data_IF_166051885229
#
_entry.id   IF_166051885229
#
_cell.length_a   1.000
_cell.length_b   1.000
_cell.length_c   1.000
_cell.angle_alpha   90.00
_cell.angle_beta   90.00
_cell.angle_gamma   90.00
#
_symmetry.space_group_name_H-M   'P 1'
#
loop_
_entity.id
_entity.type
_entity.pdbx_description
1 polymer ?
#
# COMPACT_ATOMS: atom_id res chain seq x y z
N UNK A 1 -15.56 16.33 27.21
CA UNK A 1 -14.71 15.16 26.98
C UNK A 1 -13.70 15.70 26.16
N UNK A 2 -12.63 14.98 26.24
CA UNK A 2 -11.33 15.16 25.80
C UNK A 2 -10.80 14.18 25.28
N UNK A 3 -10.43 14.73 24.04
CA UNK A 3 -9.86 13.08 23.61
C UNK A 3 -8.16 13.03 23.91
N UNK A 4 -7.55 11.81 24.15
CA UNK A 4 -5.75 12.11 24.89
C UNK A 4 -5.51 11.18 23.81
N UNK A 5 -4.42 11.18 23.51
CA UNK A 5 -3.46 10.09 22.80
C UNK A 5 -2.30 9.80 23.43
N UNK A 6 -2.15 9.82 24.87
CA UNK A 6 -1.58 9.21 25.85
C UNK A 6 -2.14 9.84 27.25
N UNK A 7 -3.09 8.28 27.76
CA UNK A 7 -3.75 8.40 28.82
C UNK A 7 -3.00 8.27 30.34
N UNK A 8 -1.42 7.82 30.25
CA UNK A 8 -0.50 7.90 31.01
C UNK A 8 -0.31 8.82 32.14
N UNK A 9 -0.77 8.93 33.94
CA UNK A 9 -0.45 9.96 34.36
C UNK A 9 -1.55 10.69 34.60
N UNK A 10 -2.70 10.40 33.64
CA UNK A 10 -3.83 11.32 33.69
C UNK A 10 -5.06 10.76 34.89
N UNK A 11 -5.89 11.98 35.31
CA UNK A 11 -7.08 11.35 36.22
C UNK A 11 -8.24 11.87 35.71
N UNK A 12 -8.67 10.69 35.63
CA UNK A 12 -10.45 10.86 35.13
C UNK A 12 -11.21 10.35 35.74
N UNK A 13 -12.75 10.87 36.00
CA UNK A 13 -13.78 9.93 36.38
C UNK A 13 -14.50 8.52 35.44
N UNK A 14 -14.33 9.05 34.31
CA UNK A 14 -14.45 7.83 32.94
C UNK A 14 -13.33 8.13 31.70
N UNK A 15 -13.40 7.10 31.29
CA UNK A 15 -12.40 6.77 29.95
C UNK A 15 -12.91 5.64 29.07
N UNK A 16 -13.10 6.33 28.07
CA UNK A 16 -13.34 5.26 26.87
C UNK A 16 -12.49 5.10 26.02
N UNK A 17 -12.13 4.12 25.70
CA UNK A 17 -11.10 3.76 24.34
C UNK A 17 -11.25 2.85 23.45
N UNK A 18 -10.61 2.82 21.86
CA UNK A 18 -11.12 2.23 20.81
C UNK A 18 -9.82 1.41 20.88
N UNK A 19 -9.44 0.07 20.89
CA UNK A 19 -8.01 -0.35 21.55
C UNK A 19 -7.78 -1.25 19.58
N UNK A 20 -7.12 -1.37 19.36
CA UNK A 20 -6.90 -2.37 17.68
C UNK A 20 -6.02 -3.59 18.16
N UNK A 21 -6.74 -4.40 17.81
CA UNK A 21 -5.73 -6.09 18.45
C UNK A 21 -5.63 -6.41 17.21
N UNK A 22 -4.03 -6.79 16.91
CA UNK A 22 -3.30 -7.41 15.54
C UNK A 22 -3.37 -9.05 16.16
N UNK A 23 -4.11 -10.01 15.50
CA UNK A 23 -4.05 -11.75 15.61
C UNK A 23 -2.84 -12.19 14.92
N UNK A 24 -1.79 -13.15 14.67
CA UNK A 24 -1.35 -14.07 13.97
C UNK A 24 -1.34 -15.63 14.12
N UNK A 25 -1.59 -16.30 13.18
CA UNK A 25 -1.59 -17.97 13.19
C UNK A 25 -0.58 -17.85 14.42
N UNK A 26 -0.94 -18.81 15.56
CA UNK A 26 0.36 -19.87 16.16
C UNK A 26 1.30 -20.46 15.73
N UNK A 27 0.95 -21.24 14.60
CA UNK A 27 1.42 -21.72 13.40
C UNK A 27 2.59 -21.28 12.83
N UNK A 28 1.98 -19.95 12.41
CA UNK A 28 2.87 -19.05 11.59
C UNK A 28 3.94 -18.36 13.07
N UNK A 29 3.67 -18.00 14.02
CA UNK A 29 4.46 -17.27 14.80
C UNK A 29 5.39 -18.58 15.46
N UNK A 30 5.13 -20.01 15.70
CA UNK A 30 6.31 -20.90 16.11
C UNK A 30 7.00 -21.09 15.25
N UNK A 31 6.78 -20.79 14.13
CA UNK A 31 7.48 -21.59 12.83
C UNK A 31 9.00 -20.41 12.32
N UNK A 32 8.17 -19.24 12.44
CA UNK A 32 8.99 -18.06 12.21
C UNK A 32 10.18 -17.58 13.33
N UNK A 33 9.82 -17.86 15.25
CA UNK A 33 10.59 -18.05 16.21
C UNK A 33 11.29 -19.24 16.05
N UNK A 34 10.88 -20.56 15.90
CA UNK A 34 11.72 -21.12 15.56
C UNK A 34 13.29 -21.27 14.86
N UNK A 35 12.91 -20.46 13.26
CA UNK A 35 14.08 -20.27 12.35
C UNK A 35 14.48 -19.21 12.72
N UNK A 36 13.92 -17.93 13.32
CA UNK A 36 15.01 -17.58 13.83
C UNK A 36 15.84 -17.52 15.35
N UNK A 37 15.29 -18.40 16.01
CA UNK A 37 16.25 -19.36 16.88
C UNK A 37 17.07 -20.05 16.22
N UNK A 38 17.37 -20.82 15.43
CA UNK A 38 18.17 -21.24 14.80
C UNK A 38 18.83 -19.97 14.41
N UNK A 39 18.95 -18.96 13.69
CA UNK A 39 19.93 -18.13 12.85
C UNK A 39 20.25 -16.79 14.60
N UNK A 40 20.46 -17.82 15.77
CA UNK A 40 21.27 -17.40 17.22
C UNK A 40 20.59 -16.09 17.40
N UNK A 41 18.92 -15.41 16.94
CA UNK A 41 18.85 -14.54 17.53
C UNK A 41 18.15 -14.99 19.13
N UNK A 42 18.21 -13.58 19.75
CA UNK A 42 17.80 -14.05 21.01
C UNK A 42 16.49 -13.43 21.32
N UNK A 43 16.03 -12.27 21.18
CA UNK A 43 14.53 -11.85 20.85
C UNK A 43 14.50 -11.31 19.57
N UNK A 44 12.91 -11.43 19.45
CA UNK A 44 11.72 -10.72 18.62
C UNK A 44 10.98 -10.16 18.87
N UNK A 45 10.06 -9.72 18.18
CA UNK A 45 8.27 -9.32 18.39
C UNK A 45 7.98 -9.14 17.20
N UNK A 46 6.38 -9.47 17.32
CA UNK A 46 5.77 -9.49 16.15
C UNK A 46 4.86 -8.37 15.88
N UNK A 47 4.87 -7.49 15.20
CA UNK A 47 4.10 -6.30 14.88
C UNK A 47 3.61 -6.27 13.47
N UNK A 48 2.16 -6.12 13.20
CA UNK A 48 1.36 -5.77 12.04
C UNK A 48 2.36 -4.76 11.37
N UNK A 49 3.00 -5.40 9.83
CA UNK A 49 3.44 -4.49 8.79
C UNK A 49 2.26 -3.32 8.63
N UNK A 50 0.97 -3.86 8.55
CA UNK A 50 0.33 -2.62 7.86
C UNK A 50 0.46 -1.67 8.77
N UNK A 51 0.30 -1.61 10.77
CA UNK A 51 0.37 -0.87 11.27
C UNK A 51 2.10 0.24 11.41
N UNK A 52 2.74 -0.93 11.11
CA UNK A 52 4.07 -0.26 11.29
C UNK A 52 3.86 1.19 9.94
N UNK A 53 3.63 0.66 8.47
CA UNK A 53 3.29 1.59 7.63
C UNK A 53 2.79 2.63 7.82
N UNK A 54 1.83 2.21 8.40
CA UNK A 54 0.65 3.74 8.98
C UNK A 54 1.54 4.68 10.12
N UNK A 55 2.19 4.38 11.02
CA UNK A 55 2.84 5.27 11.87
C UNK A 55 3.83 5.75 11.54
N UNK A 56 4.56 4.97 10.47
CA UNK A 56 5.88 5.88 9.48
C UNK A 56 5.33 6.98 8.47
N UNK A 57 4.49 6.74 8.00
CA UNK A 57 3.90 7.42 6.83
C UNK A 57 3.28 8.59 6.60
N UNK A 58 2.50 8.94 7.61
CA UNK A 58 1.23 9.08 8.07
C UNK A 58 1.71 9.89 9.60
N UNK A 59 1.54 11.36 9.29
CA UNK A 59 1.91 12.22 10.65
C UNK A 59 0.88 11.86 11.53
N UNK A 60 1.31 11.72 13.22
CA UNK A 60 0.47 11.89 14.08
C UNK A 60 -0.23 13.00 14.09
N UNK A 61 -1.04 14.27 14.28
CA UNK A 61 -1.37 15.30 13.46
C UNK A 61 -2.44 15.39 12.63
N UNK A 62 -1.99 14.35 11.56
CA UNK A 62 -3.19 13.82 10.56
C UNK A 62 -3.93 12.47 11.13
N UNK A 63 -3.28 11.75 12.11
CA UNK A 63 -3.70 10.69 12.53
C UNK A 63 -4.49 10.94 13.73
N UNK A 64 -4.32 12.04 14.34
CA UNK A 64 -5.35 12.31 15.16
C UNK A 64 -7.05 12.17 14.74
N UNK A 65 -7.11 12.78 13.47
CA UNK A 65 -8.29 12.35 12.81
C UNK A 65 -8.43 10.76 12.03
N UNK A 66 -9.27 10.54 10.71
CA UNK A 66 -9.02 9.76 10.42
C UNK A 66 -8.40 9.99 8.94
N UNK A 67 -7.81 9.07 8.86
CA UNK A 67 -6.62 8.81 7.42
C UNK A 67 -6.64 7.49 6.64
N UNK A 68 -6.94 7.36 5.17
CA UNK A 68 -6.78 6.24 4.92
C UNK A 68 -5.37 6.00 4.19
N UNK A 69 -5.01 4.68 4.49
CA UNK A 69 -3.84 4.54 3.58
C UNK A 69 -4.00 2.92 2.57
N UNK A 70 -4.21 3.32 1.24
CA UNK A 70 -3.44 2.02 0.20
C UNK A 70 -2.49 1.85 0.20
N UNK A 71 -1.92 0.38 0.68
CA UNK A 71 -0.52 -0.15 0.31
C UNK A 71 -0.91 -1.69 -0.96
N UNK A 72 -0.22 -1.08 -2.13
CA UNK A 72 -0.90 -2.06 -3.59
C UNK A 72 0.57 -2.25 -3.85
N UNK A 73 0.79 -3.57 -3.32
CA UNK A 73 2.10 -4.58 -3.55
C UNK A 73 1.85 -5.13 -4.55
N UNK A 74 2.38 -6.38 -4.78
CA UNK A 74 2.94 -6.94 -6.36
C UNK A 74 1.78 -8.23 -6.33
N UNK A 75 1.40 -8.86 -5.18
CA UNK A 75 0.01 -9.89 -5.32
C UNK A 75 -1.26 -9.32 -4.67
N UNK A 76 -0.88 -8.90 -3.60
CA UNK A 76 -2.16 -8.32 -2.59
C UNK A 76 -2.41 -6.81 -2.18
N UNK A 77 -3.05 -6.47 -2.26
CA UNK A 77 -3.51 -4.82 -1.86
C UNK A 77 -3.89 -4.70 -0.15
N UNK A 78 -3.95 -4.02 0.54
CA UNK A 78 -4.73 -3.60 1.99
C UNK A 78 -5.13 -2.13 1.87
N UNK A 79 -6.11 -1.95 2.14
CA UNK A 79 -7.14 -0.81 2.52
C UNK A 79 -7.14 -0.47 4.27
N UNK A 80 -6.12 0.23 4.48
CA UNK A 80 -6.09 0.82 6.24
C UNK A 80 -6.67 2.02 6.34
N UNK A 81 -8.17 1.99 7.21
CA UNK A 81 -8.08 3.51 8.19
C UNK A 81 -7.61 3.34 9.78
N UNK A 82 -7.13 4.61 9.77
CA UNK A 82 -5.77 4.78 10.68
C UNK A 82 -6.64 5.96 11.41
N UNK A 83 -6.38 5.65 12.58
CA UNK A 83 -6.86 6.56 14.02
C UNK A 83 -6.04 6.52 14.86
N UNK A 84 -5.23 7.77 15.32
CA UNK A 84 -4.40 7.91 16.34
C UNK A 84 -2.78 6.65 16.42
N UNK A 85 -3.21 5.84 16.84
CA UNK A 85 -1.54 4.92 16.96
C UNK A 85 -2.36 3.53 16.59
N UNK A 86 -3.44 3.47 15.93
CA UNK A 86 -4.06 2.12 15.78
C UNK A 86 -4.86 2.19 14.26
N UNK A 87 -5.28 0.53 13.86
CA UNK A 87 -5.31 0.41 12.60
C UNK A 87 -7.18 0.37 13.28
N UNK A 88 -7.95 1.50 12.61
CA UNK A 88 -9.74 1.10 13.11
C UNK A 88 -10.01 -0.14 12.31
N UNK A 89 -9.49 -0.01 11.18
CA UNK A 89 -10.50 -0.92 9.83
C UNK A 89 -9.13 -1.18 8.86
N UNK A 90 -9.28 -2.81 8.78
CA UNK A 90 -7.92 -3.42 7.31
C UNK A 90 -8.65 -4.18 6.68
N UNK A 91 -8.89 -4.12 5.69
CA UNK A 91 -9.11 -4.68 4.26
C UNK A 91 -8.43 -5.11 3.51
N UNK A 92 -8.21 -6.34 3.28
CA UNK A 92 -7.20 -7.15 1.72
C UNK A 92 -7.81 -7.95 0.93
N UNK A 93 -7.30 -7.29 -0.18
CA UNK A 93 -7.71 -7.96 -1.25
C UNK A 93 -6.40 -8.65 -2.22
N UNK A 94 -6.68 -9.97 -2.56
CA UNK A 94 -5.35 -10.73 -3.41
C UNK A 94 -5.50 -9.76 -4.82
N UNK A 95 -5.07 -9.11 -5.30
CA UNK A 95 -4.81 -8.09 -6.50
C UNK A 95 -3.66 -6.95 -6.21
N UNK A 96 -2.55 -6.73 -6.83
CA UNK A 96 -1.63 -6.39 -6.43
C UNK A 96 -0.88 -5.90 -8.27
N UNK A 97 0.17 -5.26 -7.96
CA UNK A 97 1.07 -4.72 -9.67
C UNK A 97 1.38 -5.81 -10.48
N UNK A 98 1.26 -6.96 -10.01
CA UNK A 98 1.60 -8.31 -10.96
C UNK A 98 0.31 -9.19 -11.74
N UNK A 99 -0.68 -8.97 -11.28
CA UNK A 99 -1.97 -8.63 -12.00
C UNK A 99 -1.69 -8.25 -13.58
N UNK A 100 -0.59 -6.81 -13.54
CA UNK A 100 -0.48 -5.82 -14.58
C UNK A 100 0.17 -6.50 -15.35
N UNK A 101 1.60 -7.50 -15.22
CA UNK A 101 2.06 -8.31 -15.88
C UNK A 101 2.01 -9.24 -16.52
N UNK A 102 0.36 -10.26 -15.42
CA UNK A 102 0.11 -11.47 -16.42
C UNK A 102 -1.21 -10.91 -17.26
N UNK A 103 -1.32 -9.64 -17.13
CA UNK A 103 -2.25 -9.10 -18.00
C UNK A 103 -1.52 -8.66 -19.45
N UNK A 104 -0.43 -7.74 -19.12
CA UNK A 104 0.42 -7.90 -20.49
C UNK A 104 0.83 -8.90 -20.97
N UNK A 105 1.40 -9.94 -20.66
CA UNK A 105 1.81 -11.08 -20.79
C UNK A 105 0.64 -12.15 -21.68
N UNK A 106 -0.66 -11.82 -21.33
CA UNK A 106 -1.97 -12.36 -21.86
C UNK A 106 -2.17 -11.78 -23.41
N UNK A 107 -2.36 -10.43 -22.79
CA UNK A 107 -2.97 -9.36 -23.95
C UNK A 107 -1.82 -9.24 -25.14
N UNK A 108 -0.76 -9.45 -24.48
CA UNK A 108 0.34 -8.40 -25.51
C UNK A 108 1.02 -9.73 -26.23
N UNK A 109 0.64 -10.98 -26.02
CA UNK A 109 1.56 -12.42 -26.00
C UNK A 109 2.69 -12.71 -26.07
N UNK A 110 3.42 -11.97 -24.85
CA UNK A 110 5.05 -11.88 -24.76
C UNK A 110 5.05 -12.49 -23.27
N UNK A 111 6.33 -12.86 -23.35
CA UNK A 111 6.78 -13.63 -22.01
C UNK A 111 6.61 -12.59 -20.53
N UNK A 112 7.01 -13.24 -19.75
CA UNK A 112 6.44 -12.72 -18.48
C UNK A 112 7.15 -11.20 -17.84
N UNK A 113 8.63 -11.93 -18.27
CA UNK A 113 9.90 -11.29 -18.26
C UNK A 113 9.65 -9.69 -19.22
N UNK A 114 9.51 -9.93 -20.09
CA UNK A 114 8.52 -8.99 -21.09
C UNK A 114 7.75 -7.94 -20.75
N UNK A 115 6.64 -8.61 -19.96
CA UNK A 115 5.58 -8.21 -19.64
C UNK A 115 5.72 -7.07 -18.63
N UNK A 116 6.87 -7.57 -17.57
CA UNK A 116 8.02 -6.54 -16.40
C UNK A 116 8.73 -5.30 -17.03
N UNK A 117 9.11 -5.49 -18.05
CA UNK A 117 10.09 -4.59 -18.36
C UNK A 117 9.08 -3.62 -19.14
N UNK A 118 7.95 -4.31 -19.76
CA UNK A 118 6.70 -3.55 -20.22
C UNK A 118 6.36 -2.84 -19.32
N UNK A 119 5.69 -3.15 -18.52
CA UNK A 119 5.00 -2.31 -17.14
C UNK A 119 6.05 -1.37 -16.81
N UNK A 120 7.03 -1.40 -16.36
CA UNK A 120 8.49 -0.51 -15.96
C UNK A 120 8.36 0.71 -17.13
N UNK A 121 8.41 0.49 -18.59
CA UNK A 121 8.19 1.62 -19.17
C UNK A 121 6.40 2.29 -19.66
N UNK A 122 5.37 1.53 -19.92
CA UNK A 122 4.13 2.19 -19.74
C UNK A 122 4.26 3.74 -18.53
N UNK A 123 3.50 4.69 -19.81
CA UNK A 123 3.49 5.90 -19.15
C UNK A 123 2.44 6.29 -19.32
N UNK A 124 1.20 6.63 -18.21
CA UNK A 124 0.03 7.22 -18.36
C UNK A 124 -0.28 8.55 -18.34
N UNK A 125 1.13 9.17 -17.80
CA UNK A 125 0.76 10.79 -18.49
C UNK A 125 1.04 11.60 -19.85
N UNK A 126 1.43 10.40 -20.76
CA UNK A 126 1.77 10.63 -22.22
C UNK A 126 0.33 10.15 -22.90
N UNK A 127 -0.23 11.11 -24.04
CA UNK A 127 -1.04 10.62 -25.10
C UNK A 127 -0.50 9.88 -25.69
N UNK A 128 -0.89 8.48 -26.31
CA UNK A 128 -0.26 7.64 -27.54
C UNK A 128 -1.16 7.75 -28.43
N UNK A 129 -0.36 7.80 -30.09
CA UNK A 129 -1.46 7.72 -31.50
C UNK A 129 -1.15 6.03 -31.52
N UNK A 130 -1.71 5.34 -32.42
CA UNK A 130 -1.41 4.42 -33.23
C UNK A 130 -0.25 4.15 -33.76
N UNK A 131 0.38 4.94 -33.88
CA UNK A 131 2.08 4.39 -34.70
C UNK A 131 3.14 4.32 -33.49
N UNK A 132 2.61 4.82 -32.03
CA UNK A 132 3.54 5.29 -31.00
C UNK A 132 3.75 3.40 -30.55
N UNK A 133 5.07 3.11 -30.49
CA UNK A 133 5.69 2.29 -29.51
C UNK A 133 6.62 1.61 -28.79
N UNK A 134 6.56 1.21 -27.53
CA UNK A 134 6.96 0.91 -26.47
C UNK A 134 8.36 -0.49 -27.05
N UNK A 135 9.44 0.03 -27.22
CA UNK A 135 10.66 -1.16 -27.23
C UNK A 135 11.45 -1.36 -26.16
N UNK A 136 11.10 -3.00 -26.58
CA UNK A 136 11.44 -3.66 -25.19
C UNK A 136 13.17 -4.17 -25.67
N UNK A 137 13.82 -4.85 -24.44
CA UNK A 137 15.07 -5.00 -24.58
C UNK A 137 15.02 -6.18 -25.67
N UNK A 138 15.81 -6.42 -26.49
CA UNK A 138 16.19 -7.31 -27.92
C UNK A 138 15.46 -7.02 -29.36
N UNK A 139 14.75 -5.30 -29.07
CA UNK A 139 14.01 -4.89 -30.55
C UNK A 139 12.55 -4.69 -30.32
N UNK A 140 12.03 -5.65 -29.44
CA UNK A 140 10.70 -6.03 -29.49
C UNK A 140 9.81 -4.51 -29.58
N UNK A 141 9.14 -4.83 -30.77
CA UNK A 141 8.18 -3.38 -30.78
C UNK A 141 6.64 -3.57 -30.22
N UNK A 142 6.48 -2.94 -28.82
CA UNK A 142 4.82 -3.09 -29.21
C UNK A 142 4.01 -2.17 -28.68
N UNK A 143 2.70 -2.13 -29.07
CA UNK A 143 1.51 -1.02 -29.65
C UNK A 143 1.73 -0.26 -28.04
N UNK A 144 1.73 1.01 -27.59
CA UNK A 144 1.86 2.22 -26.39
C UNK A 144 0.66 2.42 -25.78
N UNK A 145 -0.65 2.27 -27.00
CA UNK A 145 -1.85 3.02 -26.84
C UNK A 145 -2.42 1.12 -26.34
N UNK A 146 -2.27 0.07 -27.31
CA UNK A 146 -2.55 -1.06 -26.34
C UNK A 146 -1.81 -1.55 -25.21
N UNK A 147 -0.27 -1.14 -24.74
CA UNK A 147 -0.41 -1.57 -23.30
C UNK A 147 -0.88 -0.69 -22.43
N UNK A 148 -1.08 0.81 -22.96
CA UNK A 148 -1.94 1.38 -21.85
C UNK A 148 -2.80 1.19 -21.74
N UNK A 149 -3.75 1.04 -22.38
CA UNK A 149 -5.18 0.40 -22.36
C UNK A 149 -5.33 -0.58 -21.16
N UNK A 150 -4.43 -1.98 -21.36
CA UNK A 150 -4.55 -3.16 -20.56
C UNK A 150 -3.80 -2.65 -18.76
N UNK A 151 -3.23 -1.69 -19.12
CA UNK A 151 -2.44 -1.42 -17.41
C UNK A 151 -3.58 0.01 -16.61
N UNK A 152 -4.32 0.84 -18.12
CA UNK A 152 -5.72 1.50 -17.41
C UNK A 152 -6.57 0.46 -16.34
N UNK A 153 -7.36 -0.57 -17.43
CA UNK A 153 -8.15 -1.56 -16.97
C UNK A 153 -7.82 -2.10 -15.89
N UNK A 154 -6.47 -2.39 -15.75
CA UNK A 154 -6.37 -3.09 -14.24
C UNK A 154 -5.90 -2.36 -13.30
N UNK A 155 -5.80 -1.18 -13.44
CA UNK A 155 -6.17 0.06 -11.73
C UNK A 155 -7.09 0.41 -11.83
N UNK A 156 -8.05 0.53 -12.52
CA UNK A 156 -9.17 0.49 -12.78
C UNK A 156 -10.27 -0.33 -11.55
N UNK A 157 -9.93 -2.00 -12.05
CA UNK A 157 -10.24 -2.66 -11.14
C UNK A 157 -9.42 -2.60 -9.67
N UNK A 158 -8.35 -2.45 -9.39
CA UNK A 158 -7.67 -1.71 -8.64
C UNK A 158 -8.61 -1.05 -7.42
N UNK A 159 -8.73 0.34 -8.22
CA UNK A 159 -9.70 1.43 -7.79
C UNK A 159 -11.01 1.09 -7.26
N UNK A 160 -11.50 -0.27 -7.92
CA UNK A 160 -13.19 -0.47 -7.91
C UNK A 160 -13.25 -1.41 -6.45
N UNK A 161 -11.91 -2.02 -6.33
CA UNK A 161 -11.81 -3.20 -5.12
C UNK A 161 -11.59 -2.21 -3.88
N UNK A 162 -10.49 -1.30 -4.43
CA UNK A 162 -10.29 0.10 -3.04
C UNK A 162 -12.05 0.62 -3.06
N UNK A 163 -12.69 1.15 -4.01
CA UNK A 163 -14.08 1.41 -3.68
C UNK A 163 -14.74 1.04 -2.65
N UNK A 164 -15.07 -0.63 -2.97
CA UNK A 164 -15.57 -1.52 -2.02
C UNK A 164 -15.12 -1.37 -0.99
N UNK A 165 -13.84 -1.64 -0.68
CA UNK A 165 -13.46 -1.96 0.62
C UNK A 165 -14.28 -0.99 1.26
N UNK A 166 -13.82 0.69 0.73
CA UNK A 166 -14.42 1.81 2.25
C UNK A 166 -16.18 1.46 1.87
N UNK A 167 -17.05 1.04 1.09
CA UNK A 167 -18.00 0.68 1.37
C UNK A 167 -18.18 -0.21 2.54
N UNK A 168 -17.70 -1.12 2.98
CA UNK A 168 -17.55 -2.39 3.86
C UNK A 168 -17.28 -1.42 5.18
N UNK A 169 -16.78 -0.72 4.94
CA UNK A 169 -16.12 0.02 6.40
C UNK A 169 -17.37 0.18 7.41
N UNK A 170 -17.00 -0.03 8.23
CA UNK A 170 -18.42 0.60 9.06
C UNK A 170 -18.01 1.88 9.90
N UNK A 171 -17.31 2.58 9.59
CA UNK A 171 -16.66 4.07 10.35
C UNK A 171 -17.12 5.03 8.62
N UNK A 172 -17.69 6.03 9.43
CA UNK A 172 -18.06 6.74 8.42
C UNK A 172 -16.61 7.83 7.51
N UNK A 173 -16.61 7.70 6.55
CA UNK A 173 -15.39 8.21 5.80
C UNK A 173 -15.72 9.83 5.62
N UNK A 174 -15.55 10.59 5.73
CA UNK A 174 -15.59 11.91 5.15
C UNK A 174 -15.47 12.12 3.79
N UNK A 175 -15.47 13.00 3.52
CA UNK A 175 -15.02 13.58 2.09
C UNK A 175 -13.55 14.17 1.64
N UNK A 176 -13.11 14.59 3.24
CA UNK A 176 -11.99 15.33 3.02
C UNK A 176 -11.24 14.75 3.89
N UNK A 177 -11.29 13.44 4.35
CA UNK A 177 -10.50 12.45 4.75
C UNK A 177 -9.42 12.09 4.04
N UNK A 178 -8.10 12.72 4.08
CA UNK A 178 -6.44 12.13 3.54
C UNK A 178 -6.51 10.87 3.32
N UNK A 179 -6.16 10.27 1.83
CA UNK A 179 -6.03 9.16 1.27
C UNK A 179 -4.59 9.25 0.52
N UNK A 180 -3.72 8.31 1.30
CA UNK A 180 -2.36 7.78 0.95
C UNK A 180 -2.42 6.62 0.00
N UNK A 181 -1.65 6.58 -0.69
CA UNK A 181 -0.87 5.24 -1.41
C UNK A 181 0.32 4.96 -1.20
N UNK A 182 0.81 4.07 -0.78
CA UNK A 182 1.92 3.27 -1.03
C UNK A 182 2.28 1.99 -1.42
N UNK A 183 3.47 1.49 -1.64
CA UNK A 183 3.79 0.06 -1.83
C UNK A 183 4.43 0.08 -3.29
N UNK A 184 5.14 -1.13 -4.09
CA UNK A 184 5.25 -0.86 -5.24
C UNK A 184 3.86 -1.35 -6.03
N UNK A 185 3.52 -1.18 -6.47
CA UNK A 185 2.54 -1.33 -7.28
C UNK A 185 2.10 -0.35 -8.34
N UNK A 186 1.26 0.67 -7.61
CA UNK A 186 0.94 2.08 -8.47
C UNK A 186 2.02 2.52 -8.97
N UNK A 187 3.03 2.70 -7.92
CA UNK A 187 4.32 3.31 -8.08
C UNK A 187 5.62 2.92 -8.88
N UNK A 188 5.09 1.65 -9.29
CA UNK A 188 5.72 1.13 -10.17
C UNK A 188 5.27 1.41 -12.06
N UNK A 189 4.38 1.85 -11.83
CA UNK A 189 4.12 2.76 -13.52
C UNK A 189 3.62 4.33 -13.36
N UNK A 190 4.62 4.72 -14.56
CA UNK A 190 4.46 6.73 -14.37
C UNK A 190 3.38 6.67 -14.59
N UNK A 191 2.51 7.86 -13.68
CA UNK A 191 1.44 7.98 -13.57
C UNK A 191 0.47 7.33 -13.32
N UNK A 192 0.47 5.99 -12.30
CA UNK A 192 -0.28 5.15 -12.34
C UNK A 192 -0.82 5.38 -10.98
N UNK A 193 -0.73 6.51 -9.63
CA UNK A 193 -1.39 7.09 -8.81
C UNK A 193 -2.03 8.03 -9.38
N UNK A 194 -1.41 8.75 -10.13
CA UNK A 194 -2.86 9.58 -10.81
C UNK A 194 -3.43 9.69 -11.40
N UNK A 195 -3.69 8.60 -12.27
CA UNK A 195 -4.84 7.91 -12.94
C UNK A 195 -5.48 6.80 -12.05
N UNK A 196 -5.23 6.41 -11.02
CA UNK A 196 -6.10 5.71 -9.96
C UNK A 196 -6.81 7.11 -8.80
N UNK A 197 -5.82 8.32 -8.95
CA UNK A 197 -6.67 9.61 -8.48
C UNK A 197 -7.71 9.70 -9.52
N UNK A 198 -7.87 10.07 -10.18
CA UNK A 198 -8.82 10.75 -11.32
C UNK A 198 -9.33 9.90 -11.93
N UNK A 199 -9.58 8.43 -11.61
CA UNK A 199 -10.74 7.38 -12.04
C UNK A 199 -11.79 7.12 -10.49
N UNK A 200 -11.18 7.47 -9.57
CA UNK A 200 -12.20 7.55 -8.16
C UNK A 200 -12.76 8.92 -8.15
N UNK A 201 -12.38 10.09 -8.51
CA UNK A 201 -12.30 11.77 -8.28
C UNK A 201 -12.05 11.66 -6.73
N UNK A 202 -10.91 11.37 -6.94
CA UNK A 202 -10.37 11.72 -5.09
C UNK A 202 -8.92 12.19 -4.98
N UNK A 203 -8.11 12.95 -3.97
CA UNK A 203 -7.44 13.44 -4.05
C UNK A 203 -6.27 12.49 -3.05
N UNK A 204 -5.48 11.89 -4.04
CA UNK A 204 -4.71 10.45 -3.17
C UNK A 204 -3.39 10.83 -3.22
N UNK A 205 -2.52 11.30 -2.11
CA UNK A 205 -1.17 11.46 -1.89
C UNK A 205 0.20 10.03 -1.97
N UNK A 206 1.11 10.04 -2.68
CA UNK A 206 1.44 9.22 -2.99
C UNK A 206 2.71 9.25 -1.21
N UNK A 207 2.84 8.20 -0.29
CA UNK A 207 3.21 8.02 0.54
C UNK A 207 4.27 7.26 0.67
N UNK A 208 5.87 8.15 0.88
CA UNK A 208 7.08 7.78 1.09
C UNK A 208 7.76 7.88 2.62
N UNK A 209 8.51 7.17 3.01
CA UNK A 209 9.07 7.69 4.67
C UNK A 209 10.24 8.52 4.25
N UNK A 210 10.24 9.55 5.06
CA UNK A 210 11.22 10.92 4.98
C UNK A 210 12.21 10.24 5.66
N UNK A 211 13.15 9.54 4.82
CA UNK A 211 14.32 8.92 5.26
C UNK A 211 15.19 8.91 3.75
N UNK A 212 16.51 9.62 4.05
CA UNK A 212 16.84 10.11 2.39
C UNK A 212 17.14 8.62 1.93
N UNK A 213 17.67 7.62 1.86
CA UNK A 213 17.81 6.32 1.68
C UNK A 213 16.54 5.65 1.06
N UNK A 214 15.37 5.88 1.27
CA UNK A 214 14.19 5.47 1.44
C UNK A 214 13.12 5.64 0.31
N UNK A 215 13.65 5.56 -1.05
CA UNK A 215 13.22 6.79 -2.02
C UNK A 215 12.21 5.44 -2.85
N UNK A 216 12.00 4.26 -2.23
CA UNK A 216 11.09 3.28 -3.47
C UNK A 216 9.98 2.74 -1.82
N UNK A 217 8.89 2.97 -2.16
CA UNK A 217 7.37 2.53 -1.58
C UNK A 217 7.31 1.15 -1.46
N UNK A 218 7.94 -0.06 -2.45
CA UNK A 218 8.17 -1.20 -2.06
C UNK A 218 8.87 -1.69 -0.77
N UNK A 219 9.36 -0.79 0.11
CA UNK A 219 10.35 -1.17 1.05
C UNK A 219 9.63 -0.53 2.36
N UNK A 220 8.94 0.20 2.39
CA UNK A 220 7.74 0.86 3.73
C UNK A 220 7.75 0.19 4.79
N UNK A 221 6.78 -1.50 4.17
CA UNK A 221 6.99 -2.09 5.27
C UNK A 221 8.11 -2.49 6.49
N UNK A 222 9.21 -2.53 5.54
CA UNK A 222 10.40 -2.67 6.52
C UNK A 222 10.74 -1.90 7.20
N UNK A 223 10.78 -0.65 6.62
CA UNK A 223 11.07 0.22 7.20
C UNK A 223 10.18 1.14 8.16
N UNK A 224 9.21 0.56 8.31
CA UNK A 224 7.82 0.73 9.03
C UNK A 224 8.33 -0.29 10.43
N UNK A 225 8.70 -1.35 10.41
CA UNK A 225 9.02 -2.39 11.22
C UNK A 225 9.97 -2.04 12.32
N UNK A 226 11.09 -1.03 11.07
CA UNK A 226 12.70 -1.04 11.64
C UNK A 226 12.16 0.14 12.74
N UNK A 227 11.34 1.36 12.32
CA UNK A 227 11.26 2.47 13.31
C UNK A 227 10.73 2.08 14.78
N UNK A 228 9.47 0.85 14.35
CA UNK A 228 8.61 0.56 15.61
C UNK A 228 10.02 -0.09 16.60
N UNK A 229 10.58 -0.92 16.02
CA UNK A 229 12.10 -2.00 16.84
C UNK A 229 13.18 -0.43 17.56
N UNK A 230 13.11 0.89 16.49
CA UNK A 230 14.40 1.99 17.33
C UNK A 230 13.27 2.38 18.01
N UNK A 231 12.22 2.51 17.95
CA UNK A 231 11.20 3.90 19.09
C UNK A 231 11.42 2.46 20.49
N UNK A 232 11.37 1.43 20.50
CA UNK A 232 11.44 0.65 21.80
C UNK A 232 12.14 0.39 22.36
N UNK A 233 13.81 0.72 21.85
CA UNK A 233 15.11 0.56 22.52
C UNK A 233 15.10 2.57 23.11
#
# INVERSE_FOLDING_TARGET
KEDVADPIGRTANKMDGLISYCFASRAFTDVVGAILKKCALSGWEFVSSCLAQSLLLIEQSVRDGYALLLDVGYITSNVMLVCGEGLVYLKSFSMGCGNISADLQQVMEISFAQAEELKSKVNLKLEFDSSDNYVLSGGLSLKAEKANEVVRARIEEIADYFAKALELCPYEIKRNTPIYVTGGGLSSVIGGTEYFSQYLDVNVKNALPDIPQATKAFYTSAYGLLDIALKQN
#
